data_IF_913985837681
#
_entry.id   IF_913985837681
#
_cell.length_a   1.000
_cell.length_b   1.000
_cell.length_c   1.000
_cell.angle_alpha   90.00
_cell.angle_beta   90.00
_cell.angle_gamma   90.00
#
_symmetry.space_group_name_H-M   'P 1'
#
loop_
_entity.id
_entity.type
_entity.pdbx_description
1 polymer ?
#
# COMPACT_ATOMS: atom_id res chain seq x y z
N UNK A 1 -0.42 1.22 1.43
CA UNK A 1 -1.23 1.55 0.89
C UNK A 1 -2.45 1.09 1.51
N UNK A 2 -4.00 1.71 1.56
CA UNK A 2 -5.36 0.87 1.34
C UNK A 2 -5.45 0.57 -0.05
N UNK A 3 -5.91 -0.42 -0.48
CA UNK A 3 -6.52 -0.62 -1.51
C UNK A 3 -7.67 -0.11 -2.09
N UNK A 4 -8.68 0.48 -1.28
CA UNK A 4 -9.91 1.34 -1.01
C UNK A 4 -9.22 2.68 -1.21
N UNK A 5 -8.56 3.30 -1.08
CA UNK A 5 -7.96 4.98 -0.47
C UNK A 5 -6.35 5.09 -0.81
N UNK A 6 -6.21 5.77 -1.79
CA UNK A 6 -4.88 6.59 -1.98
C UNK A 6 -4.43 7.02 -0.62
N UNK A 7 -4.65 6.90 0.55
CA UNK A 7 -3.70 6.58 1.78
C UNK A 7 -2.59 5.42 1.98
N UNK A 8 -1.16 6.34 1.99
CA UNK A 8 -0.28 5.83 2.36
C UNK A 8 -0.56 5.69 4.07
N UNK A 9 -0.01 4.40 4.41
CA UNK A 9 0.15 4.51 6.13
C UNK A 9 1.64 4.82 6.34
N UNK A 10 1.35 6.50 7.21
CA UNK A 10 2.32 7.20 7.76
C UNK A 10 3.03 6.02 9.10
N UNK A 11 4.06 6.62 9.08
CA UNK A 11 5.04 5.79 10.30
C UNK A 11 4.15 4.97 11.47
N UNK A 12 3.08 5.24 11.94
CA UNK A 12 2.69 4.44 12.91
C UNK A 12 2.04 3.14 12.60
N UNK A 13 1.64 3.05 11.01
CA UNK A 13 0.43 2.48 10.60
C UNK A 13 1.63 1.65 9.67
N UNK A 14 2.83 1.73 9.64
CA UNK A 14 4.13 0.96 8.52
C UNK A 14 4.11 -0.32 9.11
N UNK A 15 4.05 -0.56 9.48
CA UNK A 15 4.29 -2.01 10.61
C UNK A 15 3.05 -3.11 10.00
N UNK A 16 1.40 -2.26 10.11
CA UNK A 16 0.64 -3.15 10.14
C UNK A 16 0.63 -4.22 9.06
N UNK A 17 -0.03 -4.85 8.60
CA UNK A 17 0.06 -6.36 7.65
C UNK A 17 -1.33 -5.40 6.76
N UNK A 18 -2.02 -5.46 7.99
CA UNK A 18 -4.08 -5.31 7.62
C UNK A 18 -4.26 -3.57 7.43
N UNK A 19 -5.08 -3.14 6.43
CA UNK A 19 -5.73 -1.90 6.45
C UNK A 19 -6.18 -1.48 7.51
N UNK A 20 -6.18 -0.64 8.61
CA UNK A 20 -6.87 -0.35 9.91
C UNK A 20 -8.70 0.41 9.50
N UNK A 21 -8.04 1.32 8.37
CA UNK A 21 -9.57 1.60 7.60
C UNK A 21 -10.61 0.85 6.42
N UNK A 22 -9.95 -0.26 6.37
CA UNK A 22 -11.13 -0.87 5.25
C UNK A 22 -10.81 -2.73 5.80
N UNK A 23 -9.75 -2.99 6.88
CA UNK A 23 -9.38 -4.23 7.28
C UNK A 23 -9.15 -5.11 5.98
N UNK A 24 -8.34 -4.67 4.76
CA UNK A 24 -7.69 -5.45 3.84
C UNK A 24 -6.38 -5.45 4.12
N UNK A 25 -5.71 -6.97 3.70
CA UNK A 25 -4.48 -7.12 3.30
C UNK A 25 -4.09 -6.05 2.45
N UNK A 26 -2.74 -5.55 3.12
CA UNK A 26 -1.63 -4.85 2.47
C UNK A 26 -0.83 -5.89 1.06
N UNK A 27 -0.70 -6.49 1.26
CA UNK A 27 -0.09 -8.00 0.73
C UNK A 27 -1.30 -8.70 -0.23
N UNK A 28 -1.05 -9.42 -1.56
CA UNK A 28 -1.56 -10.04 -1.55
C UNK A 28 -1.10 -11.49 -1.40
N UNK A 29 -2.30 -12.37 -0.55
CA UNK A 29 -2.59 -13.02 0.60
C UNK A 29 -1.69 -14.40 -0.32
N UNK A 30 -2.65 -14.65 -2.22
CA UNK A 30 -2.14 -16.02 -2.62
C UNK A 30 -0.68 -16.06 -2.64
N UNK A 31 -0.13 -15.14 -3.13
CA UNK A 31 1.56 -15.02 -3.15
C UNK A 31 2.44 -14.88 -2.15
N UNK A 32 1.24 -14.29 -0.94
CA UNK A 32 2.47 -14.66 0.59
C UNK A 32 1.65 -15.74 1.25
N UNK A 33 0.69 -16.32 0.84
CA UNK A 33 0.97 -18.17 1.68
C UNK A 33 1.72 -18.79 0.38
N UNK A 34 1.98 -19.12 -0.67
CA UNK A 34 2.07 -19.33 -1.70
C UNK A 34 3.88 -19.40 -1.66
N UNK A 35 4.31 -18.19 -1.03
CA UNK A 35 5.97 -17.74 -0.94
C UNK A 35 6.21 -18.78 0.93
N UNK A 36 4.96 -18.94 1.53
CA UNK A 36 5.46 -19.79 3.13
C UNK A 36 5.58 -17.78 3.97
N UNK A 37 5.32 -16.90 2.96
CA UNK A 37 5.45 -15.42 4.28
C UNK A 37 6.44 -14.89 3.78
N UNK A 38 7.44 -15.33 2.76
CA UNK A 38 9.15 -14.98 1.79
C UNK A 38 8.49 -13.28 0.85
N UNK A 39 7.97 -13.51 0.47
CA UNK A 39 7.11 -12.50 -0.51
C UNK A 39 6.23 -11.71 -0.41
N UNK A 40 6.73 -10.52 0.04
CA UNK A 40 5.13 -9.30 0.48
C UNK A 40 5.23 -8.74 -0.56
N UNK A 41 4.32 -9.08 -1.89
CA UNK A 41 3.96 -8.60 -2.97
C UNK A 41 2.84 -7.31 -2.79
N UNK A 42 2.73 -6.60 -3.11
CA UNK A 42 1.89 -5.52 -2.54
C UNK A 42 0.23 -5.73 -3.30
N UNK A 43 -0.77 -5.92 -2.65
CA UNK A 43 -2.46 -6.04 -3.50
C UNK A 43 -2.31 -5.20 -4.51
N UNK A 44 -2.11 -4.04 -4.74
CA UNK A 44 -1.63 -2.73 -5.32
C UNK A 44 -0.98 -2.41 -5.34
N UNK A 45 -0.70 -1.83 -6.55
CA UNK A 45 0.34 -0.62 -6.55
C UNK A 45 0.32 0.46 -7.31
N UNK A 46 0.30 1.45 -7.09
CA UNK A 46 -0.04 3.27 -7.00
C UNK A 46 1.36 3.70 -8.03
N UNK A 47 1.02 4.20 -8.82
CA UNK A 47 2.64 4.71 -9.51
C UNK A 47 2.32 6.42 -9.19
N UNK A 48 2.67 6.81 -8.24
CA UNK A 48 3.21 8.31 -8.65
C UNK A 48 3.84 8.55 -9.76
N UNK A 49 2.77 9.43 -10.39
CA UNK A 49 3.59 10.52 -11.32
C UNK A 49 3.45 11.49 -10.56
N UNK A 50 5.57 11.62 -10.57
CA UNK A 50 5.46 13.26 -10.21
C UNK A 50 4.94 14.39 -11.20
N UNK A 51 4.18 15.24 -10.17
CA UNK A 51 3.90 16.14 -10.98
C UNK A 51 4.86 17.76 -10.97
N UNK A 52 4.26 18.31 -12.25
CA UNK A 52 5.27 19.52 -11.89
C UNK A 52 5.45 20.07 -10.79
N UNK A 53 6.60 20.65 -10.26
CA UNK A 53 6.66 21.28 -8.75
C UNK A 53 6.11 22.51 -8.79
N UNK A 54 5.30 23.16 -10.58
CA UNK A 54 4.79 24.28 -10.22
C UNK A 54 2.97 24.03 -10.05
N UNK A 55 2.53 23.03 -10.36
CA UNK A 55 1.57 22.46 -10.84
C UNK A 55 1.46 21.84 -8.94
N UNK A 56 2.41 21.40 -8.13
CA UNK A 56 2.38 20.93 -6.77
C UNK A 56 2.32 21.94 -6.08
N UNK A 57 2.56 23.76 -6.34
CA UNK A 57 2.69 24.83 -5.42
C UNK A 57 1.11 25.46 -6.03
N UNK A 58 0.38 25.09 -6.40
CA UNK A 58 -1.02 25.48 -6.59
C UNK A 58 -1.99 25.37 -5.79
#
# INVERSE_FOLDING_TARGET
MCVNSFLAYISPFGNSEICLCCTEPHYNQVKLAQSRGSKKIPHQMFHTRPLDPQIQAL
#
